data_IF_565065701175
#
_entry.id   IF_565065701175
#
_cell.length_a   1.000
_cell.length_b   1.000
_cell.length_c   1.000
_cell.angle_alpha   90.00
_cell.angle_beta   90.00
_cell.angle_gamma   90.00
#
_symmetry.space_group_name_H-M   'P 1'
#
loop_
_entity.id
_entity.type
_entity.pdbx_description
1 polymer ?
#
# COMPACT_ATOMS: atom_id res chain seq x y z
N UNK A 1 -20.20 -18.91 38.57
CA UNK A 1 -19.65 -18.84 36.95
C UNK A 1 -20.15 -17.16 36.25
N UNK A 2 -20.46 -16.38 36.63
CA UNK A 2 -20.99 -15.44 36.28
C UNK A 2 -19.54 -13.94 35.74
N UNK A 3 -18.82 -14.16 36.12
CA UNK A 3 -17.52 -13.50 36.37
C UNK A 3 -16.81 -13.60 34.95
N UNK A 4 -16.27 -14.79 34.99
CA UNK A 4 -15.16 -15.45 33.88
C UNK A 4 -16.05 -15.15 32.34
N UNK A 5 -17.69 -15.30 32.42
CA UNK A 5 -17.88 -15.06 31.08
C UNK A 5 -17.44 -12.99 31.07
N UNK A 6 -17.85 -12.56 31.77
CA UNK A 6 -17.41 -11.19 31.66
C UNK A 6 -16.41 -10.56 31.33
N UNK A 7 -15.38 -11.59 31.95
CA UNK A 7 -13.42 -11.42 31.61
C UNK A 7 -13.72 -11.56 30.34
N UNK A 8 -13.91 -12.32 29.81
CA UNK A 8 -13.89 -13.00 28.21
C UNK A 8 -14.80 -12.41 27.44
N UNK A 9 -15.29 -11.83 27.85
CA UNK A 9 -16.05 -11.17 26.84
C UNK A 9 -15.46 -9.48 26.78
N UNK A 10 -14.89 -8.86 27.75
CA UNK A 10 -14.07 -7.51 28.26
C UNK A 10 -12.55 -7.66 27.28
N UNK A 11 -12.18 -8.93 27.51
CA UNK A 11 -10.72 -9.17 26.48
C UNK A 11 -10.81 -9.19 25.34
N UNK A 12 -11.69 -10.16 24.75
CA UNK A 12 -12.58 -10.46 23.24
C UNK A 12 -12.93 -9.24 22.62
N UNK A 13 -13.38 -8.29 23.14
CA UNK A 13 -13.91 -6.83 22.62
C UNK A 13 -12.49 -5.93 22.49
N UNK A 14 -11.72 -6.07 23.56
CA UNK A 14 -10.75 -4.81 23.70
C UNK A 14 -9.29 -5.50 22.62
N UNK A 15 -9.41 -7.17 22.23
CA UNK A 15 -8.69 -7.41 21.26
C UNK A 15 -8.91 -7.29 19.78
N UNK A 16 -10.32 -7.37 19.80
CA UNK A 16 -11.26 -7.04 18.18
C UNK A 16 -10.98 -5.26 18.06
N UNK A 17 -11.22 -4.46 18.94
CA UNK A 17 -11.27 -3.53 18.89
C UNK A 17 -9.67 -3.11 18.81
N UNK A 18 -8.72 -3.52 19.57
CA UNK A 18 -7.00 -3.03 19.10
C UNK A 18 -6.73 -3.59 17.75
N UNK A 19 -7.35 -4.59 17.30
CA UNK A 19 -7.09 -4.90 16.35
C UNK A 19 -7.52 -4.20 15.01
N UNK A 20 -9.07 -3.92 15.18
CA UNK A 20 -9.98 -2.71 14.34
C UNK A 20 -8.81 -1.56 13.95
N UNK A 21 -8.29 -0.87 15.34
CA UNK A 21 -7.53 0.05 15.50
C UNK A 21 -6.16 0.02 14.81
N UNK A 22 -5.21 -1.42 14.74
CA UNK A 22 -4.18 -1.28 14.23
C UNK A 22 -4.39 -1.38 12.61
N UNK A 23 -5.52 -2.37 11.93
CA UNK A 23 -5.90 -1.88 10.59
C UNK A 23 -6.25 -0.53 10.18
N UNK A 24 -7.41 -0.13 11.01
CA UNK A 24 -7.79 1.70 10.34
C UNK A 24 -6.44 2.49 10.64
N UNK A 25 -5.71 1.90 11.42
CA UNK A 25 -4.17 3.22 11.57
C UNK A 25 -3.33 2.56 10.44
N UNK A 26 -3.30 1.21 9.91
CA UNK A 26 -2.95 1.41 8.51
C UNK A 26 -3.89 1.21 7.22
N UNK A 27 -4.39 1.63 7.09
CA UNK A 27 -5.44 1.94 6.06
C UNK A 27 -5.11 3.53 6.01
N UNK A 28 -5.30 4.48 7.00
CA UNK A 28 -4.91 5.90 7.13
C UNK A 28 -3.63 6.31 6.74
N UNK A 29 -2.41 5.03 7.54
CA UNK A 29 -0.92 5.21 6.94
C UNK A 29 -1.03 5.66 5.62
N UNK A 30 -1.45 4.96 4.57
CA UNK A 30 -1.58 4.53 3.21
C UNK A 30 -2.44 5.63 2.44
N UNK A 31 -2.78 6.85 3.01
CA UNK A 31 -3.70 7.78 2.86
C UNK A 31 -2.47 9.01 2.86
N UNK A 32 -1.91 9.24 3.58
CA UNK A 32 -0.69 9.84 3.43
C UNK A 32 0.54 10.58 2.55
N UNK A 33 1.01 11.62 2.66
CA UNK A 33 2.01 11.90 1.29
C UNK A 33 3.05 10.71 1.04
N UNK A 34 3.08 10.09 -0.12
CA UNK A 34 4.46 8.88 -0.21
C UNK A 34 5.42 9.58 0.68
N UNK A 35 6.27 11.08 0.53
CA UNK A 35 7.41 11.27 1.39
C UNK A 35 7.07 11.21 3.11
N UNK A 36 5.98 11.69 3.57
CA UNK A 36 5.84 11.15 4.98
C UNK A 36 5.59 9.83 4.82
N UNK A 37 4.97 9.01 4.40
CA UNK A 37 4.68 7.26 4.47
C UNK A 37 6.28 7.03 4.64
N UNK A 38 7.10 7.15 3.51
CA UNK A 38 8.69 6.84 3.64
C UNK A 38 9.68 6.97 4.46
N UNK A 39 9.50 8.40 5.11
CA UNK A 39 10.00 8.92 6.18
C UNK A 39 9.99 7.77 7.45
N UNK A 40 7.96 7.73 7.78
CA UNK A 40 7.34 6.76 7.96
C UNK A 40 8.11 4.70 8.64
N UNK A 41 8.30 4.93 7.09
CA UNK A 41 8.53 3.53 7.12
C UNK A 41 10.07 3.05 7.28
N UNK A 42 10.68 3.85 6.73
CA UNK A 42 12.25 3.94 7.05
C UNK A 42 12.65 3.70 8.39
N UNK A 43 12.28 4.40 9.27
CA UNK A 43 12.25 4.83 10.81
C UNK A 43 11.68 3.49 11.75
N UNK A 44 10.60 2.41 10.69
CA UNK A 44 10.18 0.87 11.81
C UNK A 44 11.04 0.16 11.41
N UNK A 45 10.24 -1.14 12.48
CA UNK A 45 11.56 -2.18 12.62
C UNK A 45 11.38 -3.43 11.39
N UNK A 46 11.86 -3.75 10.77
CA UNK A 46 11.62 -5.08 9.81
C UNK A 46 10.67 -5.53 9.83
N UNK A 47 9.58 -6.47 10.67
CA UNK A 47 8.93 -6.86 10.91
C UNK A 47 7.42 -5.46 10.79
N UNK A 48 7.33 -4.61 11.07
CA UNK A 48 6.47 -3.30 10.63
C UNK A 48 6.54 -3.02 9.49
N UNK A 49 7.82 -3.09 8.74
CA UNK A 49 8.24 -2.07 7.39
C UNK A 49 7.38 -3.70 6.39
N UNK A 50 7.12 -4.92 6.70
CA UNK A 50 6.80 -5.55 6.22
C UNK A 50 4.97 -5.99 5.87
N UNK A 51 4.71 -5.12 7.07
CA UNK A 51 3.15 -5.12 7.25
C UNK A 51 2.81 -3.51 6.40
N UNK A 52 3.29 -2.70 6.52
CA UNK A 52 3.31 -1.64 5.97
C UNK A 52 3.43 -1.51 4.81
N UNK A 53 4.39 -2.07 4.14
CA UNK A 53 4.51 -2.92 2.61
C UNK A 53 3.26 -3.75 1.88
N UNK A 54 2.92 -4.64 2.98
CA UNK A 54 1.39 -5.18 2.42
C UNK A 54 0.32 -4.75 2.07
N UNK A 55 0.25 -3.68 3.67
CA UNK A 55 -0.70 -2.75 3.49
C UNK A 55 -1.04 -1.84 2.13
N UNK A 56 -0.28 -1.45 1.94
CA UNK A 56 0.05 -0.56 0.89
C UNK A 56 0.13 -1.04 -0.33
N UNK A 57 0.37 -2.19 -0.86
CA UNK A 57 0.38 -3.30 -1.77
C UNK A 57 -1.06 -3.65 -1.98
N UNK A 58 -1.79 -4.38 -1.09
CA UNK A 58 -3.11 -4.69 -0.73
C UNK A 58 -4.22 -3.33 -1.16
N UNK A 59 -3.89 -2.10 -0.40
CA UNK A 59 -4.70 -0.77 -1.04
C UNK A 59 -4.50 -0.56 -2.76
N UNK A 60 -3.32 -0.57 -2.96
CA UNK A 60 -2.59 -0.38 -4.72
C UNK A 60 -3.05 -0.81 -5.48
N UNK A 61 -3.24 -2.09 -5.17
CA UNK A 61 -4.05 -3.44 -5.93
C UNK A 61 -5.56 -2.91 -6.09
N UNK A 62 -6.07 -3.01 -4.78
CA UNK A 62 -7.50 -2.68 -4.77
C UNK A 62 -7.77 -1.24 -5.84
N UNK A 63 -6.80 0.06 -5.52
CA UNK A 63 -6.83 1.10 -6.43
C UNK A 63 -6.82 0.76 -7.98
N UNK A 64 -6.15 -0.05 -8.09
CA UNK A 64 -5.50 -0.48 -9.61
C UNK A 64 -6.46 -0.77 -10.07
N UNK A 65 -7.56 -2.08 -9.62
CA UNK A 65 -8.49 -2.44 -10.08
C UNK A 65 -10.01 -1.58 -10.17
N UNK A 66 -10.03 -0.59 -9.34
CA UNK A 66 -10.87 0.31 -9.35
C UNK A 66 -10.58 1.26 -10.64
N UNK A 67 -9.56 1.18 -11.30
CA UNK A 67 -8.85 2.05 -12.54
C UNK A 67 -9.37 1.07 -13.72
N UNK A 68 -9.77 0.38 -13.38
CA UNK A 68 -9.89 -0.87 -14.87
C UNK A 68 -8.64 -2.20 -14.73
N UNK A 69 -7.85 -2.53 -13.96
CA UNK A 69 -6.79 -2.84 -13.92
C UNK A 69 -6.34 -3.96 -12.83
N UNK A 70 -6.59 -5.41 -13.34
CA UNK A 70 -6.73 -6.32 -11.74
C UNK A 70 -5.03 -6.84 -12.40
N UNK A 71 -4.85 -7.06 -10.74
CA UNK A 71 -3.92 -7.25 -10.02
C UNK A 71 -3.63 -8.55 -9.30
N UNK A 72 -2.98 -9.57 -9.52
CA UNK A 72 -2.81 -10.58 -8.66
C UNK A 72 -1.73 -10.56 -7.86
N UNK A 73 -1.70 -10.66 -6.37
CA UNK A 73 -0.28 -9.80 -5.36
C UNK A 73 0.46 -11.38 -5.59
N UNK A 74 -0.09 -12.85 -5.74
CA UNK A 74 0.72 -13.69 -5.63
C UNK A 74 1.75 -13.82 -6.71
N UNK A 75 0.93 -13.86 -8.01
CA UNK A 75 1.41 -13.03 -9.84
C UNK A 75 2.88 -11.71 -9.49
N UNK A 76 2.39 -11.08 -8.76
CA UNK A 76 3.15 -9.72 -9.02
C UNK A 76 4.68 -9.89 -7.86
N UNK A 77 4.27 -10.49 -6.77
CA UNK A 77 5.87 -10.86 -5.72
C UNK A 77 6.38 -11.90 -6.62
N UNK A 78 6.02 -13.13 -7.32
CA UNK A 78 6.24 -13.95 -7.33
C UNK A 78 6.19 -15.31 -6.28
N UNK A 79 7.34 -16.24 -6.18
CA UNK A 79 7.00 -17.27 -5.09
C UNK A 79 8.01 -16.83 -3.89
N UNK A 80 8.20 -16.40 -3.39
CA UNK A 80 8.55 -16.14 -2.25
C UNK A 80 9.26 -14.69 -2.67
N UNK A 81 8.82 -13.66 -2.57
CA UNK A 81 9.69 -12.19 -2.83
C UNK A 81 8.37 -11.66 -1.43
N UNK A 82 9.71 -10.93 -0.80
CA UNK A 82 8.67 -9.68 0.06
C UNK A 82 7.83 -8.71 -0.49
N UNK A 83 7.16 -8.38 -0.01
CA UNK A 83 6.36 -6.91 0.00
C UNK A 83 7.58 -5.74 0.33
N UNK A 84 8.51 -5.84 1.49
CA UNK A 84 9.22 -5.13 1.13
C UNK A 84 10.24 -4.69 0.25
N UNK A 85 10.84 -5.90 -0.58
CA UNK A 85 11.80 -5.29 -1.68
C UNK A 85 11.22 -5.03 -2.27
N UNK A 86 9.95 -5.43 -3.06
CA UNK A 86 9.27 -4.36 -4.08
C UNK A 86 9.12 -2.83 -3.49
N UNK A 87 8.75 -2.45 -2.44
CA UNK A 87 8.88 -0.95 -1.87
C UNK A 87 10.49 -0.13 -2.35
N UNK A 88 11.43 -1.09 -1.77
CA UNK A 88 12.51 -0.58 -2.11
C UNK A 88 12.97 -0.30 -3.48
N UNK A 89 12.33 -1.35 -4.44
CA UNK A 89 12.82 -0.94 -6.08
C UNK A 89 11.42 -0.19 -6.65
N UNK A 90 10.77 0.34 -5.44
CA UNK A 90 9.94 1.29 -5.60
C UNK A 90 10.71 2.39 -5.51
N UNK A 91 10.99 2.20 -4.28
CA UNK A 91 12.15 4.29 -4.13
C UNK A 91 12.88 4.43 -5.38
N UNK A 92 13.79 3.35 -5.92
CA UNK A 92 14.50 3.95 -6.60
C UNK A 92 14.08 3.72 -8.00
N UNK A 93 12.30 3.59 -8.79
CA UNK A 93 11.86 4.41 -9.66
C UNK A 93 11.47 5.04 -9.85
N UNK A 94 10.77 5.70 -8.48
CA UNK A 94 10.25 6.86 -8.29
C UNK A 94 10.27 8.01 -9.00
N UNK A 95 11.70 8.90 -8.82
CA UNK A 95 11.81 9.57 -9.39
C UNK A 95 11.71 9.55 -11.33
N UNK A 96 11.64 8.29 -11.97
CA UNK A 96 11.65 7.89 -13.13
C UNK A 96 10.57 7.77 -13.77
N UNK A 97 9.21 7.79 -13.12
CA UNK A 97 8.11 7.55 -13.45
C UNK A 97 7.11 8.26 -13.02
N UNK A 98 7.29 8.99 -12.14
CA UNK A 98 6.58 10.82 -11.69
C UNK A 98 7.14 11.46 -11.38
N UNK A 99 7.12 12.76 -12.41
CA UNK A 99 7.38 14.15 -12.06
C UNK A 99 7.52 14.07 -10.40
N UNK A 100 8.38 14.84 -10.01
CA UNK A 100 8.94 15.49 -8.74
C UNK A 100 7.56 16.35 -8.15
N UNK A 101 6.83 17.33 -9.61
CA UNK A 101 6.18 18.21 -8.83
C UNK A 101 4.70 17.34 -8.43
N UNK A 102 4.29 16.35 -8.79
CA UNK A 102 3.41 15.64 -8.30
C UNK A 102 3.78 14.60 -7.09
N UNK A 103 4.49 14.40 -6.95
CA UNK A 103 5.00 13.64 -5.54
C UNK A 103 4.73 14.54 -4.42
N UNK A 104 4.76 15.63 -4.35
CA UNK A 104 4.23 16.52 -2.68
C UNK A 104 2.86 16.51 -2.68
N UNK A 105 2.51 15.71 -1.58
CA UNK A 105 1.13 15.79 -1.74
C UNK A 105 -0.26 14.66 -2.01
N UNK A 106 0.98 13.60 -2.76
CA UNK A 106 0.11 12.60 -3.75
C UNK A 106 0.09 11.25 -2.38
N UNK A 107 -0.93 10.73 -2.13
CA UNK A 107 -1.18 9.25 -1.96
C UNK A 107 0.07 8.15 -1.72
N UNK A 108 0.52 7.62 -1.40
CA UNK A 108 1.04 6.79 -1.23
C UNK A 108 0.56 5.68 -1.61
N UNK A 109 -0.64 4.68 -1.66
CA UNK A 109 -1.57 4.11 -2.25
C UNK A 109 -1.72 4.64 -3.64
N UNK A 110 -2.20 5.67 -4.02
CA UNK A 110 -2.22 5.94 -5.20
C UNK A 110 -0.45 6.20 -5.70
N UNK A 111 0.37 6.62 -5.58
CA UNK A 111 1.69 6.41 -5.91
C UNK A 111 1.90 4.99 -6.57
N UNK A 112 1.90 3.64 -5.34
CA UNK A 112 1.77 2.39 -5.45
C UNK A 112 0.99 1.92 -6.75
N UNK A 113 -0.39 2.47 -6.64
CA UNK A 113 -1.13 1.31 -7.96
C UNK A 113 -0.97 2.26 -9.20
N UNK A 114 -0.44 3.87 -9.37
CA UNK A 114 0.49 4.21 -10.41
C UNK A 114 1.35 3.26 -10.47
N UNK A 115 2.51 2.93 -9.74
CA UNK A 115 3.78 2.23 -9.81
C UNK A 115 3.26 0.50 -10.44
N UNK A 116 1.91 0.29 -9.79
CA UNK A 116 1.68 -1.29 -10.13
C UNK A 116 1.08 -1.58 -11.53
N UNK A 117 0.14 -0.50 -12.23
CA UNK A 117 0.02 -0.56 -13.29
C UNK A 117 0.94 0.01 -14.24
N UNK A 118 1.88 0.64 -14.10
CA UNK A 118 2.74 1.23 -15.21
C UNK A 118 3.81 -0.71 -15.60
N UNK A 119 3.87 -0.94 -14.53
CA UNK A 119 4.55 -2.57 -14.52
C UNK A 119 3.93 -3.77 -15.39
N UNK A 120 2.08 -3.70 -14.97
CA UNK A 120 1.55 -4.84 -15.39
C UNK A 120 1.07 -4.48 -16.86
N UNK A 121 0.60 -3.19 -16.59
CA UNK A 121 -0.36 -2.58 -18.51
C UNK A 121 0.35 -1.01 -18.65
N UNK A 122 1.52 -0.94 -18.89
CA UNK A 122 1.77 0.47 -19.46
C UNK A 122 0.58 1.04 -20.14
N UNK A 123 0.31 0.33 -21.50
CA UNK A 123 -0.64 1.48 -21.99
C UNK A 123 -2.00 1.81 -21.14
N UNK A 124 -2.51 1.37 -20.25
CA UNK A 124 -3.04 2.30 -19.51
C UNK A 124 -2.71 2.90 -18.82
N UNK A 125 -1.63 3.15 -18.04
CA UNK A 125 -0.47 3.87 -17.09
C UNK A 125 -0.60 5.52 -18.07
N UNK A 126 -0.21 5.15 -19.75
CA UNK A 126 0.19 6.73 -19.97
C UNK A 126 -1.61 7.11 -20.54
N UNK A 127 -2.60 6.02 -20.90
CA UNK A 127 -4.10 6.67 -20.42
C UNK A 127 -4.14 7.21 -19.78
N UNK A 128 -4.01 7.10 -18.33
CA UNK A 128 -4.43 7.67 -16.74
C UNK A 128 -3.75 8.59 -16.58
N UNK A 129 -2.08 8.85 -17.37
CA UNK A 129 -1.35 9.96 -16.85
C UNK A 129 -2.13 11.28 -18.03
N UNK A 130 -2.97 11.09 -18.69
CA UNK A 130 -3.73 11.52 -19.70
C UNK A 130 -2.45 12.20 -20.65
N UNK A 131 -1.03 11.76 -20.65
CA UNK A 131 -0.07 11.22 -21.76
C UNK A 131 -1.03 10.19 -22.48
N UNK A 132 -1.76 10.79 -23.70
CA UNK A 132 -2.11 10.20 -25.21
C UNK A 132 -0.84 9.90 -25.64
N UNK A 133 -0.70 8.62 -26.06
CA UNK A 133 0.68 8.40 -26.14
C UNK A 133 0.61 9.46 -28.12
N UNK A 134 1.54 10.18 -27.99
CA UNK A 134 1.81 11.03 -29.26
C UNK A 134 3.20 9.96 -29.89
N UNK A 135 2.39 9.06 -30.51
CA UNK A 135 2.84 8.04 -31.30
C UNK A 135 2.44 8.40 -32.50
#
# INVERSE_FOLDING_TARGET
MELVFTVIAIVLVGTAYLLLQHFRGGAAQCRRPIGEWLSSYQARSPVEQHEMAEMLLRRSIRLAANMGVQINLDELLGNGAEPADLIAAWQVRLPGVIPAAYLPGTPASTVGALLLIQQVEPSRFHELLGQSAAG
#
